data_IF_105962971510
#
_entry.id   IF_105962971510
#
_cell.length_a   1.000
_cell.length_b   1.000
_cell.length_c   1.000
_cell.angle_alpha   90.00
_cell.angle_beta   90.00
_cell.angle_gamma   90.00
#
_symmetry.space_group_name_H-M   'P 1'
#
loop_
_entity.id
_entity.type
_entity.pdbx_description
1 polymer ?
#
# COMPACT_ATOMS: atom_id res chain seq x y z
N UNK A 1 7.53 -7.84 -5.09
CA UNK A 1 6.41 -8.00 -5.24
C UNK A 1 6.67 -6.64 -5.88
N UNK A 2 6.17 -6.28 -6.95
CA UNK A 2 6.18 -4.96 -7.59
C UNK A 2 5.20 -4.44 -7.21
N UNK A 3 5.98 -2.95 -7.11
CA UNK A 3 4.84 -1.66 -6.42
C UNK A 3 4.18 -1.26 -7.75
N UNK A 4 3.09 -0.39 -7.75
CA UNK A 4 2.67 0.45 -8.59
C UNK A 4 3.87 1.88 -8.98
N UNK A 5 3.20 2.14 -10.17
CA UNK A 5 4.12 2.94 -10.67
C UNK A 5 4.11 4.38 -9.79
N UNK A 6 4.58 5.44 -10.25
CA UNK A 6 4.58 6.70 -9.33
C UNK A 6 3.52 7.90 -9.91
N UNK A 7 2.48 8.60 -10.11
CA UNK A 7 2.44 8.70 -10.73
C UNK A 7 3.17 10.44 -11.79
N UNK A 8 2.82 11.17 -12.53
CA UNK A 8 3.14 11.69 -13.48
C UNK A 8 3.62 12.79 -12.75
N UNK A 9 2.77 13.89 -11.66
CA UNK A 9 3.06 14.75 -10.70
C UNK A 9 4.58 14.14 -10.29
N UNK A 10 4.59 13.28 -9.57
CA UNK A 10 5.90 12.97 -8.61
C UNK A 10 7.16 13.29 -9.95
N UNK A 11 7.56 13.86 -10.89
CA UNK A 11 8.13 13.37 -11.39
C UNK A 11 8.44 15.04 -12.17
N UNK A 12 7.15 16.09 -11.81
CA UNK A 12 7.25 17.27 -12.20
C UNK A 12 6.89 17.92 -11.15
N UNK A 13 8.81 18.81 -11.03
CA UNK A 13 8.80 19.77 -9.99
C UNK A 13 8.20 21.10 -10.21
N UNK A 14 6.57 20.90 -9.83
CA UNK A 14 6.16 22.62 -10.07
C UNK A 14 6.13 23.23 -8.48
N UNK A 15 6.16 24.31 -8.24
CA UNK A 15 6.09 25.16 -7.10
C UNK A 15 5.01 25.28 -6.48
N UNK A 16 4.48 24.88 -4.99
CA UNK A 16 3.31 24.79 -4.55
C UNK A 16 2.15 23.85 -5.29
N UNK A 17 2.70 22.71 -6.16
CA UNK A 17 2.20 21.67 -6.70
C UNK A 17 2.32 20.40 -6.19
N UNK A 18 1.59 19.68 -5.63
CA UNK A 18 1.75 18.48 -4.51
C UNK A 18 2.50 17.05 -5.81
N UNK A 19 3.09 16.58 -5.36
CA UNK A 19 4.34 15.68 -6.16
C UNK A 19 3.18 14.39 -6.43
N UNK A 20 2.34 14.59 -5.55
CA UNK A 20 1.30 13.21 -5.10
C UNK A 20 0.42 12.90 -6.13
N UNK A 21 -0.40 13.87 -5.60
CA UNK A 21 -1.76 14.30 -6.26
C UNK A 21 -1.94 14.96 -7.51
N UNK A 22 -0.83 16.06 -7.46
CA UNK A 22 -1.17 16.65 -8.76
C UNK A 22 -1.88 17.92 -8.44
N UNK A 23 -2.45 18.25 -7.77
CA UNK A 23 -3.45 19.91 -7.20
C UNK A 23 -2.20 20.30 -6.41
N UNK A 24 -2.58 21.93 -6.87
CA UNK A 24 -2.16 23.12 -5.78
C UNK A 24 -2.19 22.73 -4.47
N UNK A 25 -1.45 23.57 -3.79
CA UNK A 25 -1.06 23.02 -2.19
C UNK A 25 -1.47 24.79 -1.61
N UNK A 26 -2.51 24.75 -1.13
CA UNK A 26 -3.27 25.80 -0.72
C UNK A 26 -3.06 26.24 1.13
N UNK A 27 -3.06 27.56 1.35
CA UNK A 27 -2.55 27.77 2.57
C UNK A 27 -4.10 28.11 3.39
N UNK A 28 -4.43 28.42 4.31
CA UNK A 28 -5.52 28.62 5.20
C UNK A 28 -6.03 29.94 4.46
N UNK A 29 -5.86 30.75 4.29
CA UNK A 29 -5.72 31.58 3.48
C UNK A 29 -5.95 31.99 2.08
N UNK A 30 -6.18 30.34 1.23
CA UNK A 30 -6.42 30.75 0.05
C UNK A 30 -5.26 30.53 -0.94
N UNK A 31 -3.86 31.41 -0.22
CA UNK A 31 -3.15 31.00 -1.36
C UNK A 31 -2.18 29.98 -1.35
N UNK A 32 -1.33 30.31 -2.32
CA UNK A 32 -0.38 29.18 -3.04
C UNK A 32 0.57 28.80 -1.78
N UNK A 33 1.05 27.62 -1.27
CA UNK A 33 2.29 27.27 -0.60
C UNK A 33 3.08 26.65 -1.77
N UNK A 34 4.32 27.92 -1.48
CA UNK A 34 5.15 27.55 -3.22
C UNK A 34 6.50 26.82 -1.98
N UNK A 35 6.34 26.87 -0.93
CA UNK A 35 7.37 25.96 0.06
C UNK A 35 7.67 24.79 0.23
N UNK A 36 5.97 24.06 -0.42
CA UNK A 36 5.81 22.79 -0.16
C UNK A 36 5.44 22.09 -1.50
N UNK A 37 6.12 21.05 -1.45
CA UNK A 37 5.77 19.95 -2.54
C UNK A 37 4.75 18.59 -2.63
N UNK A 38 4.23 18.60 -1.51
CA UNK A 38 3.44 17.82 -0.86
C UNK A 38 2.27 18.50 0.37
N UNK A 39 0.88 17.91 0.03
CA UNK A 39 0.09 17.64 0.84
C UNK A 39 0.55 16.82 1.69
N UNK A 40 0.21 16.90 3.59
CA UNK A 40 0.87 16.29 4.57
C UNK A 40 0.21 14.33 4.40
N UNK A 41 -1.30 14.57 3.71
CA UNK A 41 -1.84 13.37 3.64
C UNK A 41 -1.39 12.63 2.66
N UNK A 42 -0.88 12.66 1.31
CA UNK A 42 -0.23 12.52 0.66
C UNK A 42 0.85 11.81 0.16
N UNK A 43 1.97 12.58 1.11
CA UNK A 43 3.18 12.44 1.91
C UNK A 43 2.43 11.30 2.54
N UNK A 44 1.69 11.22 3.38
CA UNK A 44 1.83 9.91 4.41
C UNK A 44 1.58 8.65 3.73
N UNK A 45 0.41 9.02 2.47
CA UNK A 45 -0.17 7.80 1.47
C UNK A 45 1.53 6.94 0.81
N UNK A 46 1.61 8.53 0.21
CA UNK A 46 3.27 7.95 -0.30
C UNK A 46 4.24 7.23 0.62
N UNK A 47 4.60 7.51 1.93
CA UNK A 47 5.25 6.67 2.39
C UNK A 47 4.85 5.34 2.83
N UNK A 48 3.67 5.11 2.73
CA UNK A 48 3.06 3.90 3.21
C UNK A 48 2.67 2.85 2.32
N UNK A 49 3.11 3.37 0.88
CA UNK A 49 2.89 2.77 -0.20
C UNK A 49 4.67 1.95 -0.09
N UNK A 50 5.35 3.07 -0.71
CA UNK A 50 7.24 2.77 -0.84
C UNK A 50 8.15 2.72 0.34
N UNK A 51 7.98 3.15 1.61
CA UNK A 51 8.78 3.26 2.53
C UNK A 51 8.55 1.57 3.45
N UNK A 52 8.67 0.13 3.50
CA UNK A 52 7.95 -0.11 4.47
C UNK A 52 8.30 0.33 5.96
N UNK A 53 9.55 0.92 6.10
CA UNK A 53 9.68 1.33 7.55
C UNK A 53 8.71 1.80 8.45
N UNK A 54 8.41 2.68 7.37
CA UNK A 54 6.66 3.67 7.37
C UNK A 54 6.01 3.35 7.45
N UNK A 55 5.79 2.09 6.51
CA UNK A 55 4.20 1.29 6.42
C UNK A 55 3.99 0.80 8.05
N UNK A 56 4.89 0.17 8.35
CA UNK A 56 5.11 -0.91 9.44
C UNK A 56 4.83 -0.01 10.84
N UNK A 57 5.22 0.97 10.45
CA UNK A 57 4.72 1.84 11.82
C UNK A 57 3.56 2.63 11.87
N UNK A 58 2.94 2.83 10.79
CA UNK A 58 1.71 3.08 10.52
C UNK A 58 0.46 2.06 11.35
N UNK A 59 1.24 0.97 10.48
CA UNK A 59 -0.32 -0.07 10.61
C UNK A 59 -0.08 -0.60 12.56
N UNK A 60 1.34 -0.97 12.88
CA UNK A 60 1.23 -0.82 14.24
C UNK A 60 0.95 0.25 15.42
N UNK A 61 1.13 1.57 14.51
CA UNK A 61 0.12 2.27 15.81
C UNK A 61 -1.36 2.33 15.82
N UNK A 62 -1.82 1.93 14.57
CA UNK A 62 -3.25 1.58 14.54
C UNK A 62 -3.70 0.52 15.36
N UNK A 63 -2.88 -0.38 15.07
CA UNK A 63 -3.26 -1.76 16.15
C UNK A 63 -3.07 -1.84 17.14
N UNK A 64 -2.12 -1.41 17.57
CA UNK A 64 -1.54 -1.63 19.01
C UNK A 64 -0.51 -2.59 19.05
N UNK A 65 -0.24 -2.95 17.97
CA UNK A 65 1.35 -4.15 18.02
C UNK A 65 0.20 -5.68 18.44
N UNK A 66 -1.33 -5.52 18.47
CA UNK A 66 -1.56 -6.96 18.46
C UNK A 66 -2.14 -7.66 17.13
N UNK A 67 -1.83 -8.75 17.08
CA UNK A 67 -2.31 -9.55 15.60
C UNK A 67 -3.71 -9.17 15.49
N UNK A 68 -4.55 -9.20 14.60
CA UNK A 68 -5.75 -9.05 13.56
C UNK A 68 -6.30 -10.23 13.68
N UNK A 69 -5.77 -11.40 13.44
CA UNK A 69 -6.22 -12.32 13.59
C UNK A 69 -6.66 -13.28 15.23
N UNK A 70 -5.67 -13.59 15.88
CA UNK A 70 -6.08 -13.82 17.01
C UNK A 70 -5.51 -12.37 18.09
N UNK A 71 -5.40 -12.02 18.18
CA UNK A 71 -5.59 -10.39 19.09
C UNK A 71 -4.16 -10.67 20.32
N UNK A 72 -3.13 -11.40 19.95
CA UNK A 72 -1.67 -11.32 20.64
C UNK A 72 -0.81 -10.31 20.22
N UNK A 73 -0.53 -9.75 21.59
CA UNK A 73 0.39 -8.88 21.06
C UNK A 73 2.07 -9.66 21.21
N UNK A 74 2.66 -9.63 19.68
CA UNK A 74 3.54 -10.02 19.45
C UNK A 74 4.66 -8.83 19.19
N UNK A 75 6.04 -9.03 19.51
CA UNK A 75 7.24 -8.44 18.91
C UNK A 75 7.90 -9.00 17.49
N UNK A 76 7.32 -10.23 17.30
CA UNK A 76 7.75 -10.60 15.88
C UNK A 76 6.39 -10.63 15.46
N UNK A 77 6.34 -9.76 14.64
CA UNK A 77 4.90 -9.60 13.60
C UNK A 77 5.39 -9.26 12.20
N UNK A 78 4.53 -9.56 11.43
CA UNK A 78 4.42 -8.77 9.91
C UNK A 78 3.21 -8.15 9.51
N UNK A 79 3.50 -6.84 8.53
CA UNK A 79 2.32 -6.55 7.66
C UNK A 79 2.31 -7.36 6.52
N UNK A 80 0.47 -7.57 6.83
CA UNK A 80 0.05 -8.42 5.84
C UNK A 80 -0.91 -7.77 5.09
N UNK A 81 -1.01 -8.00 3.48
CA UNK A 81 -2.05 -7.69 3.04
C UNK A 81 -3.26 -8.31 3.30
N UNK A 82 -4.35 -7.74 3.53
CA UNK A 82 -5.99 -8.59 3.41
C UNK A 82 -6.31 -8.98 2.20
N UNK A 83 -6.14 -8.54 1.32
CA UNK A 83 -6.51 -8.80 0.05
C UNK A 83 -5.04 -9.04 -1.09
N UNK A 84 -4.97 -10.29 -0.86
CA UNK A 84 -3.10 -10.67 -0.99
C UNK A 84 -2.67 -9.69 -2.41
N UNK A 85 -1.52 -9.35 -2.70
CA UNK A 85 -0.75 -8.78 -3.69
C UNK A 85 -1.06 -9.82 -5.41
N UNK A 86 -0.82 -10.86 -4.74
CA UNK A 86 -1.04 -12.21 -5.84
C UNK A 86 -2.24 -11.61 -6.84
N UNK A 87 -3.49 -11.15 -6.64
CA UNK A 87 -4.28 -11.01 -7.57
C UNK A 87 -4.30 -9.79 -8.04
N UNK A 88 -3.47 -8.98 -8.50
CA UNK A 88 -2.86 -8.06 -9.10
C UNK A 88 -1.82 -8.35 -10.11
N UNK A 89 -1.14 -10.00 -9.71
CA UNK A 89 -0.42 -10.66 -10.76
C UNK A 89 -0.97 -10.42 -12.23
N UNK A 90 -0.54 -9.87 -13.07
CA UNK A 90 -0.76 -10.11 -14.32
C UNK A 90 -1.44 -8.85 -14.92
N UNK A 91 -1.83 -8.21 -14.24
CA UNK A 91 -2.74 -6.38 -13.99
C UNK A 91 -1.79 -5.31 -14.91
N UNK A 92 -2.32 -4.85 -15.28
CA UNK A 92 -0.95 -3.96 -16.72
C UNK A 92 -1.63 -2.51 -15.41
N UNK A 93 -0.37 -1.73 -15.67
CA UNK A 93 -0.24 -0.53 -14.41
C UNK A 93 -1.36 0.01 -14.40
N UNK A 94 -1.84 0.91 -15.52
CA UNK A 94 -3.16 1.36 -15.90
C UNK A 94 -4.08 1.03 -15.07
N UNK A 95 -4.36 -0.58 -14.93
CA UNK A 95 -5.48 -0.79 -14.67
C UNK A 95 -5.26 -1.59 -12.69
N UNK A 96 -3.91 -0.99 -12.38
CA UNK A 96 -3.92 -1.85 -10.86
C UNK A 96 -5.28 -0.99 -10.01
N UNK A 97 -5.69 -1.93 -9.10
CA UNK A 97 -6.45 -1.41 -8.35
C UNK A 97 -5.49 -0.97 -7.00
N UNK A 98 -5.44 0.77 -6.94
CA UNK A 98 -4.64 0.88 -5.75
C UNK A 98 -4.78 1.00 -4.32
N UNK A 99 -6.39 0.31 -4.34
CA UNK A 99 -6.49 0.20 -2.79
C UNK A 99 -5.83 -1.23 -2.43
N UNK A 100 -5.17 -2.08 -3.16
CA UNK A 100 -4.22 -3.20 -2.46
C UNK A 100 -3.39 -2.61 -1.58
N UNK A 101 -2.74 -1.65 -1.85
CA UNK A 101 -1.67 -0.47 -1.25
C UNK A 101 -2.06 0.06 -0.25
N UNK A 102 -3.65 0.70 0.04
CA UNK A 102 -3.69 1.22 1.41
C UNK A 102 -3.31 0.62 2.71
N UNK A 103 -3.39 1.61 3.30
CA UNK A 103 -3.71 1.52 4.74
C UNK A 103 -4.72 0.68 5.33
N UNK A 104 -5.93 0.39 4.90
CA UNK A 104 -6.65 -0.64 5.14
C UNK A 104 -6.84 -1.62 4.89
N UNK A 105 -6.21 -2.08 3.62
CA UNK A 105 -5.46 -3.49 3.17
C UNK A 105 -4.40 -4.07 4.01
N UNK A 106 -4.09 -3.04 4.63
CA UNK A 106 -2.87 -3.50 5.86
C UNK A 106 -3.32 -4.43 7.48
N UNK A 107 -2.49 -5.06 7.41
CA UNK A 107 -2.67 -5.54 9.22
C UNK A 107 -1.82 -6.18 9.74
N UNK A 108 -1.90 -5.88 11.26
CA UNK A 108 -0.73 -6.96 12.10
C UNK A 108 -0.78 -8.28 12.01
N UNK A 109 -0.05 -9.00 11.27
CA UNK A 109 -0.48 -10.51 12.11
C UNK A 109 1.01 -10.89 12.93
N UNK A 110 0.70 -11.80 13.70
CA UNK A 110 1.82 -12.36 14.41
C UNK A 110 2.72 -13.98 13.26
N UNK A 111 3.52 -13.98 13.67
CA UNK A 111 4.10 -15.41 12.55
C UNK A 111 3.44 -16.43 12.44
N UNK A 112 2.94 -16.75 13.12
CA UNK A 112 1.76 -17.93 13.08
C UNK A 112 1.00 -17.52 12.35
N UNK A 113 0.08 -16.64 12.90
CA UNK A 113 -1.44 -16.43 11.74
C UNK A 113 -0.55 -15.97 10.47
N UNK A 114 0.29 -15.24 10.54
CA UNK A 114 0.91 -14.98 9.00
C UNK A 114 1.06 -16.08 8.21
N UNK A 115 1.86 -17.35 8.77
CA UNK A 115 1.93 -18.55 8.12
C UNK A 115 0.90 -19.18 7.83
N UNK A 116 -0.64 -19.14 8.52
CA UNK A 116 -1.68 -19.46 8.05
C UNK A 116 -2.21 -19.26 7.08
N UNK A 117 -2.25 -18.08 6.89
CA UNK A 117 -3.11 -17.16 5.60
C UNK A 117 -2.05 -17.37 4.79
N UNK A 118 -0.73 -17.16 4.28
CA UNK A 118 -0.07 -17.55 2.98
C UNK A 118 -0.16 -18.74 2.70
N UNK A 119 -0.54 -19.70 3.83
CA UNK A 119 -0.93 -21.34 3.05
C UNK A 119 -1.48 -21.33 2.45
N UNK A 120 -2.81 -20.90 3.45
CA UNK A 120 -4.23 -21.04 2.62
C UNK A 120 -4.50 -20.08 1.33
N UNK A 121 -3.30 -19.11 1.11
CA UNK A 121 -3.01 -18.47 -0.68
C UNK A 121 -2.50 -19.14 -1.64
N UNK A 122 -1.73 -20.23 -0.93
CA UNK A 122 -0.83 -20.82 -1.91
C UNK A 122 -1.70 -21.30 -3.05
N UNK A 123 -3.07 -21.47 -3.38
CA UNK A 123 -3.95 -22.31 -4.33
C UNK A 123 -3.99 -20.62 -5.41
N UNK A 124 -3.54 -19.16 -4.83
CA UNK A 124 -3.57 -18.49 -5.64
C UNK A 124 -2.57 -18.45 -6.44
N UNK A 125 -1.42 -18.55 -6.01
CA UNK A 125 -0.04 -18.54 -6.64
C UNK A 125 0.16 -19.74 -7.67
N UNK A 126 -0.01 -21.41 -7.05
CA UNK A 126 -0.37 -21.70 -8.49
C UNK A 126 -1.23 -21.75 -9.25
N UNK A 127 -2.67 -21.20 -9.09
CA UNK A 127 -3.61 -21.25 -10.03
C UNK A 127 -2.83 -20.34 -11.21
N UNK A 128 -1.90 -19.69 -10.91
CA UNK A 128 -1.76 -18.64 -11.89
C UNK A 128 -1.16 -18.86 -12.92
N UNK A 129 -0.30 -20.44 -13.18
CA UNK A 129 -0.14 -20.94 -14.29
C UNK A 129 -0.99 -21.82 -15.05
N UNK A 130 -2.10 -21.56 -14.93
CA UNK A 130 -3.07 -22.15 -15.97
C UNK A 130 -4.26 -20.77 -15.58
N UNK A 131 -4.37 -20.16 -14.90
CA UNK A 131 -5.45 -19.60 -14.60
C UNK A 131 -5.68 -18.28 -14.92
N UNK A 132 -4.43 -17.56 -14.31
CA UNK A 132 -4.38 -16.53 -14.71
C UNK A 132 -4.21 -16.01 -15.85
N UNK A 133 -4.39 -16.70 -16.24
CA UNK A 133 -3.55 -16.63 -17.47
C UNK A 133 -4.58 -16.58 -18.18
N UNK A 134 -4.65 -16.30 -17.51
CA UNK A 134 -5.52 -16.64 -18.42
C UNK A 134 -5.97 -16.04 -18.07
N UNK A 135 -6.29 -15.66 -17.62
CA UNK A 135 -6.84 -15.59 -18.15
C UNK A 135 -6.98 -14.15 -17.04
N UNK A 136 -6.70 -13.99 -17.00
CA UNK A 136 -7.34 -13.34 -16.53
C UNK A 136 -6.08 -12.91 -16.06
N UNK A 137 -6.14 -12.87 -15.99
CA UNK A 137 -5.02 -12.16 -16.11
C UNK A 137 -4.42 -11.93 -16.71
N UNK A 138 -4.36 -12.48 -17.18
CA UNK A 138 -3.73 -12.70 -17.93
C UNK A 138 -3.93 -12.22 -18.38
#
# INVERSE_FOLDING_TARGET
FRLPPKPDSYYTKIKGKCRWCGNMIVKEDGTINERRSWHEECATEYMIIYHSKEQRAHVRKRDGGKCNHCGTYSRKWDVDHIRPLVEQKGVREEDLDWSYYSLDNLQTLCKSCHRKKTNSEVHLKGKKKPVYKASKFK
#
